data_IF_268096001641
#
_entry.id   IF_268096001641
#
_cell.length_a   1.000
_cell.length_b   1.000
_cell.length_c   1.000
_cell.angle_alpha   90.00
_cell.angle_beta   90.00
_cell.angle_gamma   90.00
#
_symmetry.space_group_name_H-M   'P 1'
#
loop_
_entity.id
_entity.type
_entity.pdbx_description
1 polymer ?
#
# COMPACT_ATOMS: atom_id res chain seq x y z
N UNK A 1 -15.13 27.87 -10.58
CA UNK A 1 -15.98 26.98 -10.38
C UNK A 1 -15.39 25.82 -10.66
N UNK A 2 -14.06 25.05 -10.17
CA UNK A 2 -13.61 24.23 -10.52
C UNK A 2 -14.26 22.56 -10.33
N UNK A 3 -14.11 22.19 -11.23
CA UNK A 3 -14.97 20.96 -11.36
C UNK A 3 -14.07 19.79 -10.36
N UNK A 4 -14.43 19.47 -9.26
CA UNK A 4 -13.94 18.50 -8.39
C UNK A 4 -14.47 17.04 -8.67
N UNK A 5 -14.82 17.05 -10.11
CA UNK A 5 -15.06 15.56 -10.15
C UNK A 5 -14.15 14.37 -9.63
N UNK A 6 -14.45 13.99 -8.68
CA UNK A 6 -13.97 12.48 -8.61
C UNK A 6 -13.30 11.59 -10.19
N UNK A 7 -12.22 10.97 -10.19
CA UNK A 7 -11.63 10.29 -11.13
C UNK A 7 -12.53 9.23 -11.48
N UNK A 8 -13.12 9.04 -12.85
CA UNK A 8 -13.52 7.60 -12.97
C UNK A 8 -13.06 6.53 -13.26
N UNK A 9 -12.53 6.12 -11.54
CA UNK A 9 -11.87 4.44 -11.61
C UNK A 9 -12.05 3.67 -12.84
N UNK A 10 -13.31 3.43 -12.90
CA UNK A 10 -13.23 1.71 -13.87
C UNK A 10 -12.43 2.47 -15.48
N UNK A 11 -12.80 3.14 -15.21
CA UNK A 11 -12.22 3.88 -17.11
C UNK A 11 -10.83 3.80 -17.09
N UNK A 12 -10.10 4.69 -15.35
CA UNK A 12 -9.12 4.73 -15.22
C UNK A 12 -7.88 3.29 -15.15
N UNK A 13 -9.01 2.11 -15.01
CA UNK A 13 -8.53 0.51 -14.60
C UNK A 13 -8.12 0.42 -16.17
N UNK A 14 -9.42 0.39 -16.95
CA UNK A 14 -9.14 -0.06 -18.19
C UNK A 14 -8.69 0.39 -19.20
N UNK A 15 -8.61 2.03 -18.88
CA UNK A 15 -7.03 2.45 -19.93
C UNK A 15 -5.56 2.35 -19.10
N UNK A 16 -5.13 1.76 -17.90
CA UNK A 16 -4.44 1.59 -17.53
C UNK A 16 -3.43 0.30 -17.08
N UNK A 17 -4.17 -0.69 -16.95
CA UNK A 17 -3.90 -1.79 -16.50
C UNK A 17 -3.85 -2.99 -17.49
N UNK A 18 -2.19 -3.17 -17.69
CA UNK A 18 -1.77 -4.16 -18.79
C UNK A 18 -2.27 -5.15 -18.83
N UNK A 19 -1.48 -6.06 -19.78
CA UNK A 19 -1.42 -7.52 -20.05
C UNK A 19 -0.55 -8.13 -19.07
N UNK A 20 0.34 -7.57 -18.70
CA UNK A 20 1.57 -7.79 -17.94
C UNK A 20 1.08 -7.49 -15.83
N UNK A 21 -0.39 -7.68 -16.19
CA UNK A 21 -0.71 -7.14 -14.86
C UNK A 21 -0.31 -5.76 -13.92
N UNK A 22 0.12 -5.13 -14.72
CA UNK A 22 0.50 -3.73 -13.84
C UNK A 22 -0.31 -2.48 -14.14
N UNK A 23 -0.73 -1.71 -12.86
CA UNK A 23 -1.95 -1.13 -13.03
C UNK A 23 -1.22 0.45 -12.70
N UNK A 24 -0.56 1.21 -13.58
CA UNK A 24 -0.33 2.41 -13.33
C UNK A 24 -1.45 3.76 -12.79
N UNK A 25 -1.75 3.59 -11.32
CA UNK A 25 -2.55 4.83 -11.46
C UNK A 25 -1.89 6.28 -10.45
N UNK A 26 -0.90 6.38 -10.56
CA UNK A 26 0.15 7.30 -9.90
C UNK A 26 -0.57 8.70 -10.46
N UNK A 27 -0.75 9.62 -9.26
CA UNK A 27 -0.73 10.97 -9.28
C UNK A 27 -2.24 11.23 -10.26
N UNK A 28 -3.29 10.38 -9.68
CA UNK A 28 -4.79 10.72 -10.05
C UNK A 28 -5.59 11.43 -9.21
N UNK A 29 -5.19 11.65 -8.06
CA UNK A 29 -6.17 12.36 -6.96
C UNK A 29 -7.20 11.62 -6.76
N UNK A 30 -6.84 10.29 -6.74
CA UNK A 30 -7.90 9.14 -5.92
C UNK A 30 -8.58 8.87 -5.11
N UNK A 31 -7.22 9.91 -3.85
CA UNK A 31 -8.43 9.80 -2.77
C UNK A 31 -8.54 8.49 -2.09
N UNK A 32 -9.34 8.59 -0.78
CA UNK A 32 -10.16 7.65 0.15
C UNK A 32 -10.65 6.85 -0.72
N UNK A 33 -11.82 7.81 -1.12
CA UNK A 33 -13.36 7.44 -2.27
C UNK A 33 -13.04 6.24 -3.32
N UNK A 34 -12.07 7.02 -4.26
CA UNK A 34 -11.54 6.54 -5.46
C UNK A 34 -10.98 4.81 -5.19
N UNK A 35 -9.93 5.14 -4.30
CA UNK A 35 -9.37 4.17 -3.59
C UNK A 35 -10.24 2.59 -3.00
N UNK A 36 -11.13 2.87 -2.30
CA UNK A 36 -12.96 2.50 -2.10
C UNK A 36 -13.54 1.82 -3.10
N UNK A 37 -13.40 2.71 -4.63
CA UNK A 37 -14.48 2.16 -5.80
C UNK A 37 -13.69 1.44 -6.36
N UNK A 38 -11.70 1.06 -6.20
CA UNK A 38 -11.12 0.59 -7.23
C UNK A 38 -11.18 -0.64 -5.86
N UNK A 39 -11.16 -0.85 -4.87
CA UNK A 39 -11.09 -1.99 -4.38
C UNK A 39 -12.38 -3.10 -5.06
N UNK A 40 -13.61 -2.42 -5.17
CA UNK A 40 -14.38 -3.36 -5.44
C UNK A 40 -14.79 -4.21 -7.41
N UNK A 41 -13.67 -3.43 -7.51
CA UNK A 41 -13.45 -3.69 -9.47
C UNK A 41 -13.01 -5.34 -9.58
N UNK A 42 -13.62 -6.46 -10.21
CA UNK A 42 -13.42 -7.63 -10.43
C UNK A 42 -11.96 -7.62 -11.16
N UNK A 43 -12.10 -6.16 -12.42
CA UNK A 43 -10.96 -6.23 -12.96
C UNK A 43 -9.77 -6.47 -12.27
N UNK A 44 -9.55 -5.75 -11.19
CA UNK A 44 -8.02 -6.19 -10.11
C UNK A 44 -7.41 -7.82 -10.09
N UNK A 45 -8.25 -8.77 -9.70
CA UNK A 45 -8.34 -9.72 -10.07
C UNK A 45 -6.63 -10.10 -11.39
N UNK A 46 -6.93 -9.13 -12.09
CA UNK A 46 -5.39 -9.45 -12.93
C UNK A 46 -4.25 -8.94 -12.69
N UNK A 47 -4.11 -7.95 -11.53
CA UNK A 47 -2.99 -7.20 -11.18
C UNK A 47 -2.19 -7.52 -10.15
N UNK A 48 -1.24 -8.07 -11.00
CA UNK A 48 0.38 -8.40 -9.63
C UNK A 48 1.16 -6.85 -9.71
N UNK A 49 0.67 -5.93 -9.64
CA UNK A 49 1.43 -4.82 -9.63
C UNK A 49 0.46 -3.64 -9.27
N UNK A 50 0.64 -2.79 -8.41
CA UNK A 50 -0.47 -1.73 -8.21
C UNK A 50 0.68 -0.27 -7.65
N UNK A 51 0.67 1.28 -8.51
CA UNK A 51 1.23 1.66 -8.70
C UNK A 51 0.12 2.96 -7.79
N UNK A 52 0.20 3.44 -6.88
CA UNK A 52 -1.15 4.39 -6.12
C UNK A 52 -0.34 5.46 -5.50
N UNK A 53 1.29 5.78 -6.19
CA UNK A 53 1.56 6.88 -5.92
C UNK A 53 1.52 8.23 -6.02
N UNK A 54 0.88 9.39 -5.02
CA UNK A 54 1.18 10.72 -5.00
C UNK A 54 -0.90 10.67 -5.31
N UNK A 55 -1.73 10.44 -4.54
CA UNK A 55 -3.00 10.08 -4.65
C UNK A 55 -3.69 10.52 -3.44
N UNK A 56 -3.42 10.93 -2.61
CA UNK A 56 -4.17 11.57 -1.60
C UNK A 56 -4.54 10.34 -0.81
N UNK A 57 -4.30 9.18 -0.91
CA UNK A 57 -4.85 7.80 -0.05
C UNK A 57 -4.55 8.05 1.47
N UNK A 58 -5.48 7.96 2.68
CA UNK A 58 -5.65 8.11 3.69
C UNK A 58 -6.19 6.47 4.26
N UNK A 59 -6.13 6.79 5.63
CA UNK A 59 -6.01 5.37 6.02
C UNK A 59 -7.47 4.43 5.60
N UNK A 60 -8.82 5.14 5.70
CA UNK A 60 -9.67 4.45 5.21
C UNK A 60 -9.92 3.94 3.89
N UNK A 61 -9.21 5.03 2.77
CA UNK A 61 -8.64 4.33 1.49
C UNK A 61 -7.58 2.76 1.35
N UNK A 62 -6.93 2.80 2.17
CA UNK A 62 -5.97 1.39 2.21
C UNK A 62 -7.12 0.59 3.26
N UNK A 63 -8.07 0.98 4.36
CA UNK A 63 -8.53 0.25 4.99
C UNK A 63 -9.05 -0.90 3.90
N UNK A 64 -9.81 -0.09 2.66
CA UNK A 64 -10.90 -0.56 1.92
C UNK A 64 -9.99 -1.55 0.90
N UNK A 65 -8.69 -1.38 0.39
CA UNK A 65 -7.83 -2.06 -0.70
C UNK A 65 -7.22 -3.21 0.10
N UNK A 66 -7.49 -3.15 1.31
CA UNK A 66 -6.92 -4.49 2.39
C UNK A 66 -8.17 -5.31 2.38
N UNK A 67 -8.86 -4.56 2.37
CA UNK A 67 -10.43 -5.94 2.74
C UNK A 67 -10.94 -6.34 1.07
N UNK A 68 -9.81 -5.67 0.10
CA UNK A 68 -10.06 -6.44 -1.42
C UNK A 68 -9.74 -8.03 -1.99
N UNK A 69 -10.63 -8.96 -2.00
CA UNK A 69 -10.46 -10.24 -1.88
C UNK A 69 -9.94 -9.98 -4.02
N UNK A 70 -10.25 -9.41 -4.48
CA UNK A 70 -9.45 -8.91 -5.42
C UNK A 70 -8.00 -9.00 -6.20
N UNK A 71 -7.38 -8.30 -4.75
CA UNK A 71 -6.31 -8.08 -5.00
C UNK A 71 -4.69 -9.17 -4.20
N UNK A 72 -5.04 -10.20 -4.26
CA UNK A 72 -5.14 -11.80 -3.98
C UNK A 72 -3.98 -11.89 -4.28
N UNK A 73 -3.45 -11.77 -5.98
CA UNK A 73 -2.36 -12.20 -6.58
C UNK A 73 -1.36 -10.67 -6.40
N UNK A 74 -1.60 -9.82 -6.10
CA UNK A 74 -0.98 -8.68 -5.45
C UNK A 74 0.24 -9.27 -4.99
N UNK A 75 1.85 -8.71 -6.16
CA UNK A 75 3.38 -8.36 -5.33
C UNK A 75 3.89 -7.85 -5.43
N UNK A 76 3.31 -6.43 -5.97
CA UNK A 76 3.99 -4.77 -5.79
C UNK A 76 3.20 -3.89 -5.51
N UNK A 77 2.72 -3.51 -4.00
CA UNK A 77 2.19 -2.28 -4.11
C UNK A 77 2.98 -1.10 -3.72
N UNK A 78 3.17 -0.12 -4.17
CA UNK A 78 3.78 1.17 -4.38
C UNK A 78 2.32 2.28 -3.66
N UNK A 79 2.05 2.85 -2.50
CA UNK A 79 1.80 3.59 -2.22
C UNK A 79 2.43 5.14 -1.44
N UNK A 80 3.49 4.81 -1.81
CA UNK A 80 4.72 6.81 -1.64
C UNK A 80 3.32 8.14 -1.83
N UNK A 81 3.79 8.69 -0.83
CA UNK A 81 3.32 10.27 -1.26
C UNK A 81 2.09 10.16 -0.84
N UNK A 82 1.48 9.56 -0.22
CA UNK A 82 0.02 9.66 0.58
C UNK A 82 -0.28 10.24 1.79
N UNK A 83 -1.19 9.73 2.55
CA UNK A 83 -1.78 10.59 3.69
C UNK A 83 -1.60 9.11 4.73
N UNK A 84 -1.21 8.04 4.56
CA UNK A 84 -1.14 7.09 5.78
C UNK A 84 -0.25 7.54 6.79
N UNK A 85 -0.69 6.85 7.96
CA UNK A 85 -0.76 6.86 9.06
C UNK A 85 -0.53 5.78 9.97
N UNK A 86 -0.09 5.89 11.40
CA UNK A 86 -0.33 4.67 11.97
C UNK A 86 -1.36 3.65 11.66
N UNK A 87 -2.78 4.31 11.70
CA UNK A 87 -3.65 3.25 11.24
C UNK A 87 -3.89 2.66 9.90
N UNK A 88 -3.25 3.37 8.95
CA UNK A 88 -3.53 2.39 7.63
C UNK A 88 -2.22 1.32 7.65
N UNK A 89 -0.93 1.99 8.27
CA UNK A 89 0.21 0.78 8.46
C UNK A 89 -0.82 -0.64 9.26
N UNK A 90 -1.46 -0.50 10.38
CA UNK A 90 -1.85 -1.43 11.24
C UNK A 90 -3.21 -2.05 10.27
N UNK A 91 -3.69 -1.37 9.31
CA UNK A 91 -4.47 -2.48 7.97
C UNK A 91 -3.60 -3.05 7.44
N UNK A 92 -2.56 -2.60 6.77
CA UNK A 92 -1.84 -3.08 5.92
C UNK A 92 -1.23 -4.69 6.69
N UNK A 93 -0.60 -4.42 8.06
CA UNK A 93 -0.18 -5.02 8.94
C UNK A 93 -1.01 -6.87 9.28
N UNK A 94 -2.37 -6.19 9.01
CA UNK A 94 -3.27 -7.35 9.18
C UNK A 94 -4.40 -7.88 8.24
N UNK A 95 -3.80 -7.31 6.80
CA UNK A 95 -4.33 -7.77 5.39
C UNK A 95 -3.77 -9.36 5.14
N UNK A 96 -5.04 -10.23 5.30
CA UNK A 96 -5.02 -11.52 5.40
C UNK A 96 -4.62 -11.64 3.60
N UNK A 97 -5.50 -10.93 2.56
CA UNK A 97 -5.59 -10.63 1.00
C UNK A 97 -4.32 -10.51 -0.21
N UNK A 98 -2.95 -9.64 1.28
CA UNK A 98 -1.89 -9.60 0.40
C UNK A 98 -0.79 -10.84 0.86
N UNK A 99 -1.01 -11.87 1.03
CA UNK A 99 -0.10 -13.05 1.41
C UNK A 99 0.84 -13.30 0.38
N UNK A 100 0.58 -12.75 -0.89
CA UNK A 100 1.97 -12.90 -1.86
C UNK A 100 2.13 -11.54 -2.42
N UNK A 101 2.22 -10.88 -1.68
CA UNK A 101 2.98 -9.40 -1.48
C UNK A 101 4.44 -9.51 -0.96
N UNK A 102 5.30 -9.20 -2.43
CA UNK A 102 6.56 -9.12 -2.46
C UNK A 102 7.41 -7.72 -1.73
N UNK A 103 6.65 -6.57 -2.88
CA UNK A 103 7.40 -5.28 -2.36
C UNK A 103 6.39 -4.40 -1.77
N UNK A 104 6.34 -3.38 -0.97
CA UNK A 104 5.95 -2.62 -0.25
C UNK A 104 6.54 -1.52 0.12
N UNK A 105 5.72 -0.28 -1.03
CA UNK A 105 6.77 0.85 -0.71
C UNK A 105 5.82 1.42 -0.26
N UNK A 106 6.16 2.50 0.54
CA UNK A 106 5.26 3.42 1.64
C UNK A 106 5.75 5.11 1.91
N UNK A 107 7.01 4.97 1.02
CA UNK A 107 8.31 6.13 1.62
C UNK A 107 6.93 7.35 1.23
N UNK A 108 7.84 8.42 2.27
CA UNK A 108 6.55 9.93 1.93
C UNK A 108 5.17 10.10 2.87
N UNK A 109 4.92 9.15 3.62
CA UNK A 109 4.25 8.97 4.23
C UNK A 109 3.81 9.50 5.25
N UNK A 110 3.06 9.47 6.61
CA UNK A 110 2.94 9.78 8.11
C UNK A 110 3.03 8.77 9.41
N UNK A 111 3.94 7.34 8.74
CA UNK A 111 3.27 6.04 9.36
C UNK A 111 4.02 6.06 10.90
N UNK A 112 4.67 6.35 11.23
CA UNK A 112 5.36 7.25 12.63
C UNK A 112 6.07 6.00 13.15
N UNK A 113 6.45 6.17 14.35
CA UNK A 113 7.17 5.20 15.09
C UNK A 113 6.09 3.36 15.70
N UNK A 114 4.66 3.84 15.67
CA UNK A 114 3.52 2.96 16.23
C UNK A 114 3.15 2.54 15.05
N UNK A 115 3.14 3.12 13.40
CA UNK A 115 2.56 2.38 12.08
C UNK A 115 3.89 1.47 12.16
N UNK A 116 5.11 1.80 12.50
CA UNK A 116 6.66 0.56 11.97
C UNK A 116 6.40 -0.39 12.99
N UNK A 117 6.05 -0.59 14.53
CA UNK A 117 5.93 -1.21 14.97
C UNK A 117 4.68 -2.47 14.61
N UNK A 118 3.59 -1.18 14.14
CA UNK A 118 2.15 -2.65 13.28
C UNK A 118 2.86 -3.68 12.28
N UNK A 119 3.41 -2.55 11.37
CA UNK A 119 4.28 -3.70 10.62
C UNK A 119 5.60 -4.64 10.77
N UNK A 120 5.90 -4.12 11.90
CA UNK A 120 7.07 -5.03 12.44
C UNK A 120 6.64 -6.13 12.97
N UNK A 121 4.63 -6.35 13.57
CA UNK A 121 4.58 -7.66 14.07
C UNK A 121 3.63 -8.58 13.16
N UNK A 122 3.33 -7.66 12.29
CA UNK A 122 3.04 -8.33 11.04
C UNK A 122 2.89 -9.79 10.44
N UNK A 123 2.40 -11.01 10.51
CA UNK A 123 2.36 -12.27 10.43
C UNK A 123 1.87 -12.50 8.98
N UNK A 124 1.54 -11.67 8.34
CA UNK A 124 0.76 -11.87 6.76
C UNK A 124 2.55 -11.47 5.80
N UNK A 125 2.72 -10.04 6.57
CA UNK A 125 3.95 -9.69 5.62
C UNK A 125 5.57 -10.60 5.62
N UNK A 126 5.55 -11.60 6.20
CA UNK A 126 6.56 -12.49 6.41
C UNK A 126 7.52 -12.71 4.67
N UNK A 127 6.66 -12.83 4.22
CA UNK A 127 7.08 -13.19 2.66
C UNK A 127 7.75 -11.98 1.91
N UNK A 128 7.21 -10.59 2.07
CA UNK A 128 7.96 -9.21 1.44
C UNK A 128 9.78 -9.27 1.32
N UNK A 129 10.31 -8.90 0.59
CA UNK A 129 11.37 -9.12 0.10
C UNK A 129 12.25 -7.04 0.09
N UNK A 130 11.06 -6.79 -0.03
CA UNK A 130 11.46 -5.41 -0.04
C UNK A 130 10.40 -4.72 0.37
N UNK A 131 11.04 -3.24 1.80
CA UNK A 131 9.68 -2.69 2.30
C UNK A 131 10.50 -1.40 2.39
N UNK A 132 10.23 -0.03 1.56
CA UNK A 132 10.54 0.86 1.94
C UNK A 132 9.88 2.25 2.65
N UNK A 133 10.07 2.56 3.55
CA UNK A 133 9.59 3.44 4.49
C UNK A 133 10.45 4.88 4.82
N UNK A 134 10.85 5.10 3.80
CA UNK A 134 11.80 6.26 4.07
C UNK A 134 10.53 7.71 4.17
N UNK A 135 11.04 8.34 5.21
CA UNK A 135 10.51 9.77 5.47
C UNK A 135 9.30 9.48 5.93
N UNK A 136 9.16 8.77 7.02
CA UNK A 136 7.94 8.23 7.47
C UNK A 136 8.30 8.77 8.95
N UNK A 137 9.05 9.62 9.61
CA UNK A 137 8.91 9.27 10.61
C UNK A 137 8.74 8.64 11.99
N UNK A 138 9.65 7.38 11.65
CA UNK A 138 9.42 6.04 12.28
C UNK A 138 10.55 6.14 13.51
N UNK A 139 11.63 6.94 13.50
CA UNK A 139 12.12 7.36 14.68
C UNK A 139 12.82 5.70 15.23
N UNK A 140 14.28 6.09 15.89
CA UNK A 140 15.15 4.69 16.29
C UNK A 140 14.14 3.67 16.90
N UNK A 141 13.08 3.50 17.47
CA UNK A 141 12.52 2.31 17.91
C UNK A 141 11.58 2.41 16.95
N UNK A 142 11.18 2.68 15.91
CA UNK A 142 10.44 2.08 14.86
C UNK A 142 11.42 1.29 13.74
N UNK A 143 12.90 1.96 13.34
CA UNK A 143 13.60 1.57 12.74
C UNK A 143 13.81 0.23 13.54
N UNK A 144 14.23 0.23 14.80
CA UNK A 144 14.82 -1.15 15.32
C UNK A 144 13.67 -2.35 15.85
N UNK A 145 12.28 -2.14 15.56
CA UNK A 145 11.28 -2.90 15.84
C UNK A 145 11.23 -3.41 14.29
N UNK A 146 11.50 -2.94 13.41
CA UNK A 146 11.60 -3.44 11.74
C UNK A 146 12.87 -4.15 11.57
N UNK A 147 14.13 -4.08 11.69
CA UNK A 147 15.36 -4.67 11.69
C UNK A 147 14.98 -5.34 12.97
N UNK A 148 14.34 -5.48 13.83
CA UNK A 148 14.67 -6.94 14.79
C UNK A 148 13.35 -7.76 14.60
N UNK A 149 12.60 -7.35 13.49
CA UNK A 149 11.49 -8.62 13.67
C UNK A 149 11.49 -9.89 13.38
N UNK A 150 11.23 -10.73 13.75
CA UNK A 150 11.32 -12.15 13.51
C UNK A 150 10.35 -12.71 12.78
N UNK A 151 9.27 -11.81 12.32
CA UNK A 151 8.43 -11.72 11.33
C UNK A 151 8.73 -11.68 9.97
N UNK A 152 9.95 -10.69 9.36
CA UNK A 152 10.80 -10.47 8.15
C UNK A 152 11.52 -11.60 7.77
N UNK A 153 11.18 -12.70 7.52
CA UNK A 153 12.01 -14.48 7.02
C UNK A 153 12.85 -13.67 6.02
N UNK A 154 12.53 -12.84 4.78
CA UNK A 154 12.43 -12.56 3.37
C UNK A 154 13.18 -11.25 3.43
N UNK A 155 13.24 -10.36 3.98
CA UNK A 155 13.20 -9.11 4.10
C UNK A 155 14.55 -8.79 3.86
N UNK A 156 15.19 -8.84 2.30
CA UNK A 156 16.64 -8.44 1.91
C UNK A 156 16.32 -6.73 1.66
N UNK A 157 15.79 -5.88 1.02
CA UNK A 157 15.57 -4.95 0.85
C UNK A 157 15.01 -3.77 2.02
N UNK A 158 15.73 -2.71 2.69
CA UNK A 158 14.80 -1.93 3.90
C UNK A 158 15.19 -1.07 3.50
N UNK A 159 14.48 0.31 3.49
CA UNK A 159 14.42 2.11 3.72
C UNK A 159 13.72 2.60 4.81
N UNK A 160 14.92 3.19 5.56
CA UNK A 160 14.31 3.73 6.83
C UNK A 160 14.67 4.74 7.06
N UNK A 161 13.84 6.06 7.83
CA UNK A 161 14.65 7.14 8.39
C UNK A 161 16.18 7.65 8.82
#
# INVERSE_FOLDING_TARGET
MSDNESPDIKNLVLKNLTDGGTLNLENRKIGDVGAAQLANLETLAKATSLELGDNEIGDSGVAALCSSSYLSQLRVLNLKSNQITAKGAEHIALSENWSNLDQLILKFNQIGEEGAKHLAKSQVLGQISTLDLFRNHIGPKGAHAIKSSPNFTRLSRVRLD
#
